data_IF_746334417628
#
_entry.id   IF_746334417628
#
_cell.length_a   1.000
_cell.length_b   1.000
_cell.length_c   1.000
_cell.angle_alpha   90.00
_cell.angle_beta   90.00
_cell.angle_gamma   90.00
#
_symmetry.space_group_name_H-M   'P 1'
#
loop_
_entity.id
_entity.type
_entity.pdbx_description
1 polymer ?
#
# COMPACT_ATOMS: atom_id res chain seq x y z
N UNK A 1 -13.54 3.85 -30.52
CA UNK A 1 -12.39 4.47 -30.37
C UNK A 1 -10.93 3.11 -29.52
N UNK A 2 -10.74 2.33 -29.90
CA UNK A 2 -9.72 1.52 -29.55
C UNK A 2 -8.59 1.94 -28.86
N UNK A 3 -8.10 2.63 -27.44
CA UNK A 3 -6.71 3.18 -27.26
C UNK A 3 -5.65 1.75 -27.35
N UNK A 4 -5.12 2.25 -28.20
CA UNK A 4 -4.02 0.75 -28.38
C UNK A 4 -3.12 1.13 -27.25
N UNK A 5 -3.11 0.12 -25.87
CA UNK A 5 -2.50 0.46 -24.59
C UNK A 5 -0.84 0.53 -24.92
N UNK A 6 -0.23 1.46 -25.05
CA UNK A 6 0.88 2.14 -24.50
C UNK A 6 1.15 1.58 -23.29
N UNK A 7 3.10 1.54 -22.89
CA UNK A 7 3.11 1.08 -21.43
C UNK A 7 2.56 2.26 -20.32
N UNK A 8 1.83 1.57 -19.07
CA UNK A 8 1.14 2.49 -18.56
C UNK A 8 2.69 3.40 -18.15
N UNK A 9 1.91 4.46 -18.02
CA UNK A 9 2.73 5.42 -17.02
C UNK A 9 3.37 5.23 -15.89
N UNK A 10 4.85 5.47 -15.60
CA UNK A 10 5.31 4.86 -13.92
C UNK A 10 4.83 5.74 -12.99
N UNK A 11 4.26 5.50 -11.95
CA UNK A 11 4.25 6.39 -10.63
C UNK A 11 4.87 7.29 -10.64
N UNK A 12 4.52 8.58 -10.05
CA UNK A 12 5.85 9.92 -9.64
C UNK A 12 5.61 9.61 -8.12
N UNK A 13 6.81 8.66 -7.94
CA UNK A 13 7.46 8.70 -6.47
C UNK A 13 7.47 9.68 -5.49
N UNK A 14 7.54 11.00 -5.56
CA UNK A 14 8.43 12.21 -5.42
C UNK A 14 7.76 12.03 -3.86
N UNK A 15 6.66 11.21 -3.21
CA UNK A 15 6.26 11.77 -1.77
C UNK A 15 7.90 10.90 -1.10
N UNK A 16 8.20 10.13 -1.40
CA UNK A 16 9.87 9.92 -0.46
C UNK A 16 9.18 8.59 0.43
N UNK A 17 8.00 8.40 0.69
CA UNK A 17 7.27 7.47 1.65
C UNK A 17 6.42 6.89 1.09
N UNK A 18 6.36 5.34 1.09
CA UNK A 18 4.47 4.71 0.16
C UNK A 18 3.57 4.86 0.48
N UNK A 19 3.35 5.39 1.45
CA UNK A 19 1.64 6.27 2.45
C UNK A 19 1.70 7.58 1.50
N UNK A 20 2.62 8.63 1.38
CA UNK A 20 2.91 9.59 0.74
C UNK A 20 2.27 9.24 -0.96
N UNK A 21 3.24 8.30 -1.47
CA UNK A 21 3.02 8.19 -2.80
C UNK A 21 1.35 7.69 -3.19
N UNK A 22 1.09 6.61 -2.53
CA UNK A 22 0.13 6.14 -2.38
C UNK A 22 -1.15 7.34 -2.32
N UNK A 23 -1.30 8.21 -1.69
CA UNK A 23 -2.00 9.50 -1.85
C UNK A 23 -1.92 10.04 -3.32
N UNK A 24 -0.73 10.10 -3.71
CA UNK A 24 -0.20 10.38 -4.96
C UNK A 24 -0.89 9.87 -6.50
N UNK A 25 -1.46 8.66 -6.01
CA UNK A 25 -1.78 7.51 -6.46
C UNK A 25 -3.39 8.43 -6.99
N UNK A 26 -3.39 9.18 -6.82
CA UNK A 26 -4.68 10.24 -7.71
C UNK A 26 -4.08 11.44 -7.86
N UNK A 27 -3.89 11.70 -8.82
CA UNK A 27 -3.25 12.60 -9.65
C UNK A 27 -4.21 13.97 -9.47
N UNK A 28 -3.63 14.98 -9.68
CA UNK A 28 -4.03 15.99 -10.54
C UNK A 28 -5.31 17.10 -9.61
N UNK A 29 -5.78 16.35 -8.47
CA UNK A 29 -6.85 15.95 -7.47
C UNK A 29 -7.28 17.42 -7.21
N UNK A 30 -6.54 18.58 -6.88
CA UNK A 30 -6.86 20.07 -7.07
C UNK A 30 -6.99 20.90 -8.16
N UNK A 31 -6.79 20.02 -9.39
CA UNK A 31 -6.64 20.48 -11.26
C UNK A 31 -8.35 21.27 -11.05
N UNK A 32 -8.54 22.07 -12.17
CA UNK A 32 -9.98 22.93 -12.64
C UNK A 32 -10.21 21.03 -13.57
N UNK A 33 -9.54 20.42 -14.36
CA UNK A 33 -10.10 19.12 -14.80
C UNK A 33 -10.37 18.31 -13.96
N UNK A 34 -9.85 18.03 -12.78
CA UNK A 34 -10.52 16.99 -12.00
C UNK A 34 -9.14 16.03 -11.53
N UNK A 35 -9.24 15.17 -10.57
CA UNK A 35 -8.77 13.96 -9.68
C UNK A 35 -8.05 12.73 -11.23
N UNK A 36 -7.01 12.74 -11.30
CA UNK A 36 -6.50 11.59 -12.33
C UNK A 36 -6.54 10.21 -11.53
N UNK A 37 -7.17 9.00 -11.74
CA UNK A 37 -7.08 7.44 -11.29
C UNK A 37 -6.35 7.26 -11.46
N UNK A 38 -4.75 7.06 -10.65
CA UNK A 38 -3.95 6.41 -11.33
C UNK A 38 -3.90 4.78 -10.82
N UNK A 39 -4.26 4.09 -10.24
CA UNK A 39 -5.21 2.81 -9.68
C UNK A 39 -6.54 2.20 -10.44
N UNK A 40 -6.12 2.23 -11.54
CA UNK A 40 -7.22 1.85 -12.20
C UNK A 40 -8.16 0.30 -12.26
N UNK A 41 -7.21 -0.38 -12.01
CA UNK A 41 -7.47 -1.76 -11.90
C UNK A 41 -6.16 -2.43 -10.64
N UNK A 42 -6.34 -3.84 -10.38
CA UNK A 42 -5.83 -4.28 -9.43
C UNK A 42 -4.41 -4.70 -10.10
N UNK A 43 -3.94 -4.28 -11.49
CA UNK A 43 -2.50 -4.48 -11.92
C UNK A 43 -1.61 -3.56 -11.52
N UNK A 44 -2.52 -2.22 -11.66
CA UNK A 44 -1.70 -0.87 -11.49
C UNK A 44 -1.71 -0.86 -10.02
N UNK A 45 -2.16 -0.96 -9.05
CA UNK A 45 -2.03 -1.72 -7.51
C UNK A 45 -0.61 -2.72 -7.44
N UNK A 46 -0.49 -3.25 -7.96
CA UNK A 46 0.47 -4.66 -7.92
C UNK A 46 1.87 -3.75 -8.64
N UNK A 47 1.48 -2.97 -9.36
CA UNK A 47 2.82 -2.24 -10.15
C UNK A 47 3.27 -0.92 -9.75
N UNK A 48 1.91 -0.41 -8.15
CA UNK A 48 2.59 0.66 -7.30
C UNK A 48 3.31 0.21 -6.35
N UNK A 49 2.50 -1.16 -5.40
CA UNK A 49 3.35 -2.02 -4.88
C UNK A 49 5.02 -2.46 -5.16
N UNK A 50 4.79 -2.72 -6.58
CA UNK A 50 6.47 -3.06 -6.79
C UNK A 50 7.62 -1.56 -6.97
N UNK A 51 6.88 -1.00 -7.75
CA UNK A 51 7.44 0.61 -7.51
C UNK A 51 7.93 1.13 -6.10
N UNK A 52 6.59 1.28 -5.41
CA UNK A 52 7.13 1.36 -4.10
C UNK A 52 8.06 0.82 -3.28
N UNK A 53 8.41 -0.56 -3.66
CA UNK A 53 9.64 -1.79 -3.32
C UNK A 53 8.63 -1.96 -1.95
N UNK A 54 7.41 -2.02 -2.05
CA UNK A 54 6.25 -2.83 -0.52
C UNK A 54 6.25 -4.50 -1.49
N UNK A 55 7.03 -4.48 -2.88
CA UNK A 55 6.28 -6.04 -3.36
C UNK A 55 8.09 -5.99 -4.31
N UNK A 56 8.54 -7.39 -4.34
CA UNK A 56 9.20 -7.79 -5.09
C UNK A 56 9.15 -7.99 -6.46
N UNK A 57 9.04 -8.17 -7.79
CA UNK A 57 9.19 -8.78 -9.06
C UNK A 57 9.15 -10.08 -8.76
N UNK A 58 8.94 -10.91 -8.11
CA UNK A 58 8.65 -12.24 -8.08
C UNK A 58 6.92 -12.15 -7.21
N UNK A 59 6.97 -11.31 -6.45
CA UNK A 59 5.80 -11.17 -5.21
C UNK A 59 5.13 -10.44 -6.45
N UNK A 60 4.83 -9.32 -7.05
CA UNK A 60 4.00 -9.08 -8.05
C UNK A 60 3.40 -9.84 -9.11
N UNK A 61 4.27 -10.53 -9.54
CA UNK A 61 3.74 -12.08 -10.41
C UNK A 61 3.28 -12.76 -10.22
N UNK A 62 3.58 -13.17 -8.59
CA UNK A 62 2.35 -14.12 -8.01
C UNK A 62 1.24 -13.89 -8.15
N UNK A 63 0.88 -12.88 -7.19
CA UNK A 63 -0.36 -12.06 -7.23
C UNK A 63 -0.91 -11.87 -8.12
N UNK A 64 0.13 -11.93 -9.40
CA UNK A 64 -1.05 -11.29 -10.52
C UNK A 64 -1.43 -12.50 -11.27
N UNK A 65 -0.93 -13.91 -10.62
CA UNK A 65 -1.77 -15.20 -11.53
C UNK A 65 -2.52 -15.51 -10.63
N UNK A 66 -2.36 -15.75 -8.82
CA UNK A 66 -2.66 -16.53 -7.96
C UNK A 66 -3.95 -16.39 -7.42
N UNK A 67 -4.48 -14.69 -7.22
CA UNK A 67 -5.33 -14.15 -6.87
C UNK A 67 -6.58 -13.77 -7.42
N UNK A 68 -8.17 -14.71 -7.35
CA UNK A 68 -9.21 -14.24 -7.77
C UNK A 68 -9.61 -13.09 -8.22
N UNK A 69 -10.22 -12.98 -9.08
CA UNK A 69 -10.76 -11.73 -9.40
C UNK A 69 -12.11 -11.01 -8.20
N UNK A 70 -12.70 -11.58 -7.57
CA UNK A 70 -13.22 -11.02 -6.74
C UNK A 70 -12.29 -10.17 -5.28
N UNK A 71 -11.34 -11.45 -4.91
CA UNK A 71 -10.24 -10.92 -4.37
C UNK A 71 -9.38 -9.42 -4.67
N UNK A 72 -9.13 -9.72 -5.47
CA UNK A 72 -8.06 -8.31 -6.40
C UNK A 72 -8.90 -7.37 -6.34
N UNK A 73 -10.10 -6.98 -6.85
CA UNK A 73 -10.91 -6.10 -6.20
C UNK A 73 -11.92 -5.89 -5.31
N UNK A 74 -11.73 -6.58 -4.30
CA UNK A 74 -11.68 -6.17 -2.87
C UNK A 74 -10.35 -4.93 -2.58
N UNK A 75 -9.47 -5.77 -2.38
CA UNK A 75 -7.69 -5.04 -2.25
C UNK A 75 -7.64 -3.74 -3.17
N UNK A 76 -7.90 -3.81 -4.17
CA UNK A 76 -8.14 -2.36 -4.61
C UNK A 76 -9.13 -1.22 -4.24
N UNK A 77 -10.38 -1.41 -4.00
CA UNK A 77 -11.28 -0.94 -3.28
C UNK A 77 -10.46 -0.60 -1.67
N UNK A 78 -10.36 -1.34 -0.91
CA UNK A 78 -9.21 -1.32 0.32
C UNK A 78 -8.02 -0.64 0.20
N UNK A 79 -7.58 -0.82 -1.11
CA UNK A 79 -6.30 0.39 -1.48
C UNK A 79 -6.43 1.72 -1.52
N UNK A 80 -7.69 1.88 -2.18
CA UNK A 80 -8.57 3.26 -2.52
C UNK A 80 -8.89 3.99 -1.35
N UNK A 81 -9.34 3.27 -0.16
CA UNK A 81 -10.15 3.53 1.23
C UNK A 81 -9.35 4.15 1.56
N UNK A 82 -8.16 3.25 2.22
CA UNK A 82 -6.79 3.61 2.44
C UNK A 82 -6.26 5.04 2.41
N UNK A 83 -5.98 4.78 0.86
CA UNK A 83 -5.61 6.15 0.10
C UNK A 83 -6.13 7.37 0.47
N UNK A 84 -7.84 7.56 0.84
CA UNK A 84 -8.71 8.64 0.91
C UNK A 84 -8.39 8.93 2.46
N UNK A 85 -8.23 8.20 3.11
CA UNK A 85 -8.17 7.98 4.38
C UNK A 85 -6.98 8.40 5.10
N UNK A 86 -5.90 8.60 4.47
CA UNK A 86 -4.38 8.66 4.28
C UNK A 86 -3.96 10.66 3.98
N UNK A 87 -5.32 10.53 2.75
CA UNK A 87 -5.14 12.25 2.32
C UNK A 87 -6.15 12.77 3.18
N UNK A 88 -6.80 12.07 3.77
CA UNK A 88 -7.69 13.35 4.85
C UNK A 88 -6.87 13.83 5.89
N UNK A 89 -6.34 12.73 6.15
CA UNK A 89 -5.64 13.16 7.48
C UNK A 89 -4.54 13.40 7.57
N UNK A 90 -3.24 13.55 6.17
CA UNK A 90 -2.37 14.59 5.87
C UNK A 90 -2.51 15.76 5.62
N UNK A 91 -3.73 16.00 4.67
CA UNK A 91 -4.38 17.00 4.30
C UNK A 91 -4.63 18.11 5.63
N UNK A 92 -5.17 17.90 6.51
CA UNK A 92 -6.02 18.15 7.72
C UNK A 92 -4.50 18.73 8.43
N UNK A 93 -3.74 17.70 8.61
CA UNK A 93 -2.34 18.24 9.71
C UNK A 93 -1.61 19.03 9.13
N UNK A 94 -1.80 19.00 7.15
CA UNK A 94 -0.62 20.49 6.84
C UNK A 94 -1.76 21.71 6.71
N UNK A 95 -2.78 21.85 7.11
CA UNK A 95 -4.15 22.80 7.29
C UNK A 95 -3.91 23.08 8.82
N UNK A 96 -3.10 22.23 9.73
CA UNK A 96 -3.14 22.65 11.01
C UNK A 96 -4.25 22.31 11.67
N UNK A 97 -5.11 21.46 10.92
CA UNK A 97 -6.65 21.02 11.82
C UNK A 97 -6.88 19.71 12.15
N UNK A 98 -7.57 19.22 12.98
CA UNK A 98 -7.77 18.10 13.55
C UNK A 98 -8.33 17.39 12.24
N UNK A 99 -8.06 16.29 12.13
CA UNK A 99 -8.42 15.07 11.18
C UNK A 99 -9.47 14.82 11.30
N UNK A 100 -10.56 14.38 10.47
CA UNK A 100 -11.91 13.80 10.74
C UNK A 100 -11.90 12.58 11.13
N UNK A 101 -13.30 12.27 12.36
CA UNK A 101 -13.23 10.86 13.21
C UNK A 101 -12.85 10.02 12.17
N UNK A 102 -13.86 10.21 11.07
CA UNK A 102 -14.37 8.84 10.13
C UNK A 102 -13.07 8.30 9.26
N UNK A 103 -12.23 9.55 8.95
CA UNK A 103 -10.91 9.11 8.09
C UNK A 103 -9.33 8.33 9.72
N UNK A 104 -9.94 8.55 10.28
CA UNK A 104 -9.18 8.14 11.58
C UNK A 104 -9.33 6.41 11.58
N UNK A 105 -10.93 6.74 11.94
CA UNK A 105 -11.64 5.48 12.09
C UNK A 105 -10.93 4.01 10.83
N UNK A 106 -11.18 4.27 9.95
CA UNK A 106 -10.74 4.28 8.05
C UNK A 106 -9.13 3.92 8.53
N UNK A 107 -8.34 4.13 8.90
CA UNK A 107 -7.11 4.08 8.99
C UNK A 107 -6.54 3.10 10.44
N UNK A 108 -7.42 3.22 11.14
CA UNK A 108 -7.22 2.39 12.94
C UNK A 108 -7.93 0.86 12.42
N UNK A 109 -9.02 0.71 11.48
CA UNK A 109 -9.44 -0.65 11.16
C UNK A 109 -7.94 -0.71 9.93
N UNK A 110 -8.03 -0.37 9.24
CA UNK A 110 -6.89 -0.98 8.18
C UNK A 110 -5.19 -1.45 9.15
N UNK A 111 -5.08 -0.50 10.04
CA UNK A 111 -4.07 -0.82 10.78
C UNK A 111 -4.34 -1.91 11.88
N UNK A 112 -5.59 -2.54 12.14
CA UNK A 112 -5.45 -3.78 13.18
C UNK A 112 -5.62 -4.61 12.02
N UNK A 113 -6.57 -4.32 10.99
CA UNK A 113 -6.87 -5.11 9.74
C UNK A 113 -4.96 -5.97 9.09
N UNK A 114 -4.09 -5.15 9.28
CA UNK A 114 -2.68 -5.66 8.67
C UNK A 114 -2.21 -6.11 9.65
N UNK A 115 -2.51 -5.41 11.15
CA UNK A 115 -1.88 -6.25 12.67
C UNK A 115 -1.88 -7.63 13.12
N UNK A 116 -3.41 -8.38 12.32
CA UNK A 116 -3.44 -9.61 12.51
C UNK A 116 -2.63 -10.38 11.73
N UNK A 117 -1.37 -9.69 10.24
CA UNK A 117 -0.74 -10.47 10.21
C UNK A 117 0.74 -10.46 10.44
N UNK A 118 0.61 -9.90 11.58
CA UNK A 118 1.99 -10.06 12.56
C UNK A 118 2.02 -10.94 13.10
N UNK A 119 3.30 -11.80 13.37
CA UNK A 119 3.85 -13.03 13.46
C UNK A 119 4.88 -12.61 15.12
N UNK A 120 4.74 -13.40 15.75
CA UNK A 120 5.62 -13.38 16.62
C UNK A 120 6.57 -14.09 16.84
N UNK A 121 7.90 -13.85 16.61
CA UNK A 121 9.12 -15.04 16.56
C UNK A 121 10.30 -14.47 17.39
N UNK A 122 10.59 -15.60 17.62
CA UNK A 122 12.33 -15.38 18.43
C UNK A 122 13.64 -14.83 17.58
N UNK A 123 13.87 -13.39 17.64
CA UNK A 123 14.84 -13.05 16.41
C UNK A 123 16.46 -13.71 17.12
N UNK A 124 17.05 -14.40 16.75
CA UNK A 124 17.73 -15.12 17.24
C UNK A 124 19.24 -13.60 16.49
N UNK A 125 19.71 -12.98 17.52
CA UNK A 125 20.47 -11.99 17.31
C UNK A 125 21.74 -12.46 15.96
N UNK A 126 20.85 -12.24 15.04
CA UNK A 126 21.62 -11.77 13.77
C UNK A 126 23.15 -11.02 13.90
N UNK A 127 24.30 -11.61 14.23
CA UNK A 127 25.60 -11.09 13.84
C UNK A 127 25.59 -9.83 14.21
N UNK A 128 25.13 -9.04 15.29
CA UNK A 128 25.41 -8.02 15.63
C UNK A 128 25.67 -8.09 17.09
N UNK A 129 26.81 -7.66 17.57
CA UNK A 129 27.38 -7.55 19.31
C UNK A 129 26.54 -6.74 20.54
N UNK A 130 25.75 -6.38 19.98
CA UNK A 130 24.71 -5.25 20.91
C UNK A 130 23.27 -5.88 20.85
N UNK A 131 22.53 -6.93 19.92
CA UNK A 131 21.60 -7.21 20.06
C UNK A 131 21.12 -8.86 20.58
N UNK A 132 20.44 -8.05 21.85
CA UNK A 132 20.05 -9.75 22.22
C UNK A 132 18.82 -10.42 21.40
N UNK A 133 19.14 -11.87 22.22
CA UNK A 133 18.36 -12.55 21.34
C UNK A 133 16.55 -12.32 21.75
N UNK A 134 15.33 -12.52 21.55
CA UNK A 134 14.35 -11.87 21.66
C UNK A 134 13.15 -12.09 20.89
N UNK A 135 11.80 -11.91 21.56
CA UNK A 135 10.97 -11.78 20.98
C UNK A 135 10.68 -10.48 20.29
N UNK A 136 10.22 -10.62 19.14
CA UNK A 136 10.16 -9.79 17.60
C UNK A 136 8.50 -10.01 17.46
N UNK A 137 7.93 -8.92 16.35
CA UNK A 137 7.04 -9.23 16.14
C UNK A 137 7.49 -9.06 14.40
N UNK A 138 6.88 -10.03 13.68
CA UNK A 138 7.78 -9.80 12.07
C UNK A 138 6.36 -9.57 11.63
N UNK A 139 6.41 -9.00 10.00
CA UNK A 139 5.00 -9.26 9.60
C UNK A 139 5.26 -10.70 8.67
N UNK A 140 4.19 -11.38 8.69
CA UNK A 140 4.19 -12.70 8.46
C UNK A 140 4.09 -12.87 6.91
N UNK A 141 4.89 -14.20 6.59
CA UNK A 141 4.68 -14.91 5.08
C UNK A 141 4.79 -14.03 3.57
N UNK A 142 5.24 -13.06 3.92
CA UNK A 142 5.32 -12.27 2.09
C UNK A 142 6.74 -12.34 2.08
N UNK A 143 7.88 -12.49 2.91
CA UNK A 143 9.35 -12.59 2.46
C UNK A 143 9.92 -14.03 2.47
N UNK A 144 8.93 -15.27 2.13
CA UNK A 144 9.58 -16.37 1.89
C UNK A 144 8.92 -17.40 1.49
N UNK A 145 7.21 -17.70 2.06
CA UNK A 145 6.64 -18.83 1.84
C UNK A 145 4.77 -18.96 1.50
N UNK A 146 4.56 -18.34 0.11
CA UNK A 146 3.61 -18.31 0.12
C UNK A 146 3.59 -19.79 -0.33
N UNK A 147 2.99 -20.82 1.19
CA UNK A 147 1.79 -21.82 0.91
C UNK A 147 0.48 -21.15 0.47
N UNK A 148 0.22 -21.54 -0.62
CA UNK A 148 -1.09 -21.57 -1.17
C UNK A 148 -2.01 -22.55 -0.29
#
# INVERSE_FOLDING_TARGET
MTQTKGKPPLFDLCGGHPALDLVNSLDDRFTEDGPVELLADYADLLRFAQQSGLLDVREARRLAGSVPRQAAARALRSARQLREGLASVLYSAVDGRPAADGSIRTLERHFHDASEHRELRWDQAAQSPNRRAGLAWHWGRFSAHAEL
#
